data_IF_302528357003
#
_entry.id   IF_302528357003
#
_cell.length_a   1.000
_cell.length_b   1.000
_cell.length_c   1.000
_cell.angle_alpha   90.00
_cell.angle_beta   90.00
_cell.angle_gamma   90.00
#
_symmetry.space_group_name_H-M   'P 1'
#
loop_
_entity.id
_entity.type
_entity.pdbx_description
1 polymer ?
#
# COMPACT_ATOMS: atom_id res chain seq x y z
N UNK A 1 -36.84 6.77 1.42
CA UNK A 1 -36.73 5.43 1.77
C UNK A 1 -37.20 4.50 0.01
N UNK A 2 -36.37 4.64 -0.49
CA UNK A 2 -36.60 4.27 -2.21
C UNK A 2 -35.13 2.98 -1.98
N UNK A 3 -35.92 1.41 -2.16
CA UNK A 3 -35.37 0.35 -2.72
C UNK A 3 -35.37 0.84 -4.05
N UNK A 4 -33.76 0.93 -4.40
CA UNK A 4 -33.44 0.91 -5.74
C UNK A 4 -33.08 -0.50 -6.00
N UNK A 5 -33.96 -1.01 -6.77
CA UNK A 5 -34.01 -2.66 -7.43
C UNK A 5 -33.31 -2.77 -8.03
N UNK A 6 -31.67 -3.66 -7.94
CA UNK A 6 -31.23 -3.74 -8.96
C UNK A 6 -31.76 -4.18 -10.33
N UNK A 7 -31.55 -3.97 -11.64
CA UNK A 7 -32.25 -4.59 -13.09
C UNK A 7 -32.01 -6.22 -13.24
N UNK A 8 -32.92 -6.68 -12.59
CA UNK A 8 -33.40 -8.01 -12.63
C UNK A 8 -32.93 -8.27 -14.16
N UNK A 9 -32.13 -9.48 -14.60
CA UNK A 9 -31.84 -9.48 -16.53
C UNK A 9 -30.78 -9.24 -16.70
N UNK A 10 -29.63 -9.31 -15.81
CA UNK A 10 -27.99 -9.73 -16.79
C UNK A 10 -27.66 -10.65 -15.96
N UNK A 11 -27.70 -11.89 -16.85
CA UNK A 11 -27.21 -13.64 -15.69
C UNK A 11 -25.25 -13.35 -15.35
N UNK A 12 -24.71 -12.70 -16.78
CA UNK A 12 -23.46 -12.33 -16.20
C UNK A 12 -22.61 -11.01 -16.75
N UNK A 13 -22.06 -10.86 -15.37
CA UNK A 13 -21.44 -9.37 -15.74
C UNK A 13 -20.04 -9.95 -16.55
N UNK A 14 -19.03 -8.88 -16.69
CA UNK A 14 -17.95 -8.78 -17.54
C UNK A 14 -17.10 -8.99 -16.68
N UNK A 15 -17.45 -8.13 -15.60
CA UNK A 15 -16.08 -8.00 -14.40
C UNK A 15 -16.74 -8.00 -13.27
N UNK A 16 -16.43 -8.74 -12.04
CA UNK A 16 -17.05 -8.73 -10.53
C UNK A 16 -15.82 -7.99 -9.80
N UNK A 17 -15.12 -7.30 -9.25
CA UNK A 17 -14.63 -6.72 -8.27
C UNK A 17 -14.96 -6.88 -6.62
N UNK A 18 -14.53 -7.42 -5.96
CA UNK A 18 -14.92 -7.83 -4.65
C UNK A 18 -13.70 -7.18 -3.69
N UNK A 19 -14.63 -6.10 -3.01
CA UNK A 19 -13.53 -4.99 -2.23
C UNK A 19 -13.77 -3.65 -2.75
N UNK A 20 -14.52 -2.93 -2.06
CA UNK A 20 -14.24 -1.68 -2.08
C UNK A 20 -13.05 -0.40 -1.87
N UNK A 21 -12.50 -1.12 -1.41
CA UNK A 21 -10.82 -0.21 -0.93
C UNK A 21 -10.70 0.55 -2.25
N UNK A 22 -9.58 1.73 -1.88
CA UNK A 22 -9.18 2.50 -2.86
C UNK A 22 -8.33 2.11 -4.02
N UNK A 23 -7.84 0.57 -3.63
CA UNK A 23 -7.63 0.08 -5.18
C UNK A 23 -8.78 -0.44 -5.88
N UNK A 24 -9.77 -1.47 -5.26
CA UNK A 24 -10.83 -2.14 -5.95
C UNK A 24 -11.92 -0.38 -6.80
N UNK A 25 -11.98 0.56 -6.51
CA UNK A 25 -12.82 1.62 -6.97
C UNK A 25 -12.19 2.14 -7.59
N UNK A 26 -10.56 2.72 -7.58
CA UNK A 26 -9.98 3.12 -8.76
C UNK A 26 -9.75 2.27 -9.83
N UNK A 27 -9.99 0.64 -9.66
CA UNK A 27 -9.76 -0.08 -10.87
C UNK A 27 -11.55 -0.40 -11.33
N UNK A 28 -12.18 -0.22 -10.42
CA UNK A 28 -13.71 -0.14 -11.15
C UNK A 28 -14.21 1.53 -11.94
N UNK A 29 -13.84 2.39 -10.80
CA UNK A 29 -13.73 3.51 -12.11
C UNK A 29 -12.95 3.65 -13.29
N UNK A 30 -12.27 3.18 -13.36
CA UNK A 30 -11.09 2.89 -14.66
C UNK A 30 -11.61 2.07 -15.83
N UNK A 31 -12.06 0.66 -15.25
CA UNK A 31 -13.03 -0.31 -16.07
C UNK A 31 -14.03 0.55 -16.46
N UNK A 32 -15.27 1.59 -15.69
CA UNK A 32 -16.57 1.90 -16.38
C UNK A 32 -15.91 3.47 -17.16
N UNK A 33 -14.88 3.64 -17.04
CA UNK A 33 -14.68 5.12 -18.36
C UNK A 33 -14.59 4.01 -19.46
N UNK A 34 -14.10 2.88 -19.58
CA UNK A 34 -13.29 2.56 -20.59
C UNK A 34 -15.10 1.52 -21.24
N UNK A 35 -16.24 1.80 -20.76
CA UNK A 35 -17.38 1.04 -21.03
C UNK A 35 -17.57 -0.11 -20.98
N UNK A 36 -17.02 -1.14 -19.67
CA UNK A 36 -17.00 -3.01 -19.56
C UNK A 36 -18.02 -2.56 -18.53
N UNK A 37 -18.92 -3.64 -18.43
CA UNK A 37 -19.66 -3.78 -17.42
C UNK A 37 -19.28 -4.62 -15.95
N UNK A 38 -19.50 -4.08 -14.89
CA UNK A 38 -18.28 -3.98 -13.80
C UNK A 38 -19.63 -4.16 -12.74
N UNK A 39 -19.57 -4.71 -11.62
CA UNK A 39 -19.66 -4.74 -10.40
C UNK A 39 -19.38 -4.83 -9.23
N UNK A 40 -18.70 -4.06 -8.30
CA UNK A 40 -18.45 -3.68 -6.97
C UNK A 40 -19.30 -4.45 -6.03
N UNK A 41 -18.77 -5.44 -5.10
CA UNK A 41 -19.19 -6.35 -3.99
C UNK A 41 -18.60 -6.05 -2.88
N UNK A 42 -18.95 -5.43 -2.11
CA UNK A 42 -18.17 -5.32 -0.52
C UNK A 42 -19.30 -5.02 0.47
N UNK A 43 -19.01 -5.69 1.66
CA UNK A 43 -19.84 -4.63 2.57
C UNK A 43 -19.11 -2.84 2.97
N UNK A 44 -20.91 -2.53 3.42
CA UNK A 44 -20.49 -0.64 3.48
C UNK A 44 -19.09 -0.39 4.64
N UNK A 45 -18.34 -0.28 4.32
CA UNK A 45 -17.26 0.00 4.97
C UNK A 45 -16.30 1.53 4.95
N UNK A 46 -16.36 1.80 6.00
CA UNK A 46 -15.62 2.84 6.17
C UNK A 46 -14.18 3.04 5.45
N UNK A 47 -13.41 4.21 5.38
CA UNK A 47 -11.63 4.03 4.96
C UNK A 47 -11.53 4.61 6.20
N UNK A 48 -10.82 4.08 7.23
CA UNK A 48 -9.56 4.63 8.50
C UNK A 48 -8.68 5.18 8.39
N UNK A 49 -8.17 4.21 7.38
CA UNK A 49 -6.54 4.51 7.49
C UNK A 49 -6.29 6.04 6.81
N UNK A 50 -4.79 6.47 7.04
CA UNK A 50 -4.73 7.72 6.44
C UNK A 50 -3.74 7.13 4.99
N UNK A 51 -4.52 7.80 4.06
CA UNK A 51 -3.60 7.39 2.93
C UNK A 51 -3.23 8.87 2.11
N UNK A 52 -1.37 8.58 2.66
CA UNK A 52 -0.87 9.61 2.06
C UNK A 52 -0.06 9.35 1.10
N UNK A 53 0.44 9.91 -0.27
CA UNK A 53 1.05 10.03 -1.18
C UNK A 53 2.02 11.18 -1.42
N UNK A 54 2.60 11.06 -2.33
CA UNK A 54 3.70 12.36 -3.15
C UNK A 54 2.45 12.55 -4.00
N UNK A 55 2.25 14.09 -4.38
CA UNK A 55 1.72 14.88 -5.19
C UNK A 55 1.90 14.53 -6.73
N UNK A 56 3.25 14.59 -7.30
CA UNK A 56 3.44 14.23 -8.15
C UNK A 56 3.24 12.54 -8.78
N UNK A 57 3.01 11.66 -7.67
CA UNK A 57 2.54 10.33 -7.96
C UNK A 57 1.09 10.02 -8.71
N UNK A 58 0.00 10.94 -7.87
CA UNK A 58 -1.18 11.02 -8.36
C UNK A 58 -1.87 11.98 -8.96
N UNK A 59 -1.14 13.07 -9.21
CA UNK A 59 -1.40 13.79 -9.90
C UNK A 59 -1.96 13.59 -11.60
N UNK A 60 -1.87 12.51 -11.93
CA UNK A 60 -1.99 12.46 -13.09
C UNK A 60 -3.32 11.33 -13.09
N UNK A 61 -3.58 10.62 -12.04
CA UNK A 61 -4.16 9.89 -11.81
C UNK A 61 -5.95 10.10 -11.98
N UNK A 62 -6.68 8.88 -12.12
CA UNK A 62 -8.03 9.03 -13.10
C UNK A 62 -9.04 8.62 -11.62
N UNK A 63 -8.63 9.78 -10.98
CA UNK A 63 -9.49 10.06 -9.26
C UNK A 63 -11.07 10.49 -9.54
N UNK A 64 -11.83 10.59 -10.69
CA UNK A 64 -12.90 10.75 -10.70
C UNK A 64 -13.45 12.11 -10.57
N UNK A 65 -12.19 13.15 -9.78
CA UNK A 65 -12.11 14.57 -9.92
C UNK A 65 -11.00 15.07 -9.73
N UNK A 66 -10.42 16.86 -9.81
CA UNK A 66 -9.83 17.37 -9.72
C UNK A 66 -8.65 16.54 -8.25
N UNK A 67 -7.20 16.16 -8.05
CA UNK A 67 -6.53 15.89 -7.43
C UNK A 67 -7.23 16.84 -5.61
N UNK A 68 -6.87 17.82 -6.10
CA UNK A 68 -7.24 19.09 -4.95
C UNK A 68 -8.70 18.99 -4.25
N UNK A 69 -9.64 18.55 -4.79
CA UNK A 69 -11.08 18.30 -4.42
C UNK A 69 -10.90 17.36 -3.61
N UNK A 70 -10.19 16.14 -3.64
CA UNK A 70 -10.12 15.17 -3.12
C UNK A 70 -8.91 14.68 -1.87
N UNK A 71 -8.10 15.56 -1.57
CA UNK A 71 -6.93 16.51 -0.41
C UNK A 71 -8.11 16.72 0.72
N UNK A 72 -7.31 15.91 1.48
CA UNK A 72 -7.59 16.74 3.29
C UNK A 72 -6.44 18.25 3.66
N UNK A 73 -5.52 17.31 3.43
CA UNK A 73 -3.85 18.48 3.25
C UNK A 73 -3.05 18.15 2.34
N UNK A 74 -2.53 18.83 1.63
CA UNK A 74 -0.82 19.13 0.72
C UNK A 74 -0.15 20.30 1.60
N UNK A 75 1.25 19.55 1.75
CA UNK A 75 2.10 19.85 2.12
C UNK A 75 3.56 20.41 1.01
N UNK A 76 3.65 21.73 0.78
CA UNK A 76 4.78 21.83 -0.29
C UNK A 76 6.33 21.19 0.21
N UNK A 77 6.40 21.28 2.07
CA UNK A 77 7.48 20.68 2.31
C UNK A 77 7.49 19.30 3.05
N UNK A 78 8.19 18.39 3.14
CA UNK A 78 8.30 17.29 3.91
C UNK A 78 9.73 17.02 4.49
N UNK A 79 9.78 17.05 5.58
CA UNK A 79 10.58 16.64 7.04
C UNK A 79 10.75 15.49 6.97
N UNK A 80 12.42 14.99 7.07
CA UNK A 80 12.66 13.43 7.80
C UNK A 80 13.79 14.01 8.19
N UNK A 81 13.82 13.57 9.73
CA UNK A 81 14.74 13.69 10.94
C UNK A 81 15.21 12.46 11.36
N UNK A 82 16.83 12.14 10.67
CA UNK A 82 17.18 11.12 11.44
C UNK A 82 18.13 11.34 12.46
N UNK A 83 19.73 11.71 12.21
CA UNK A 83 20.59 12.11 12.91
C UNK A 83 20.75 13.72 12.50
N UNK A 84 20.42 13.95 11.06
CA UNK A 84 20.31 15.43 10.44
C UNK A 84 18.36 15.57 10.06
N UNK A 85 18.66 16.74 9.71
CA UNK A 85 17.49 17.39 9.12
C UNK A 85 17.16 17.41 7.92
N UNK A 86 16.47 16.82 6.92
CA UNK A 86 16.23 16.56 5.57
C UNK A 86 14.85 17.63 5.64
N UNK A 87 14.65 18.52 4.79
CA UNK A 87 13.67 19.28 4.04
C UNK A 87 13.36 19.22 2.88
N UNK A 88 12.51 17.83 2.17
CA UNK A 88 12.28 17.71 0.77
C UNK A 88 11.51 18.71 0.30
N UNK A 89 12.19 18.98 -0.87
CA UNK A 89 11.02 19.86 -1.61
C UNK A 89 10.04 18.86 -2.97
N UNK A 90 9.69 18.09 -2.14
CA UNK A 90 8.63 17.13 -2.88
C UNK A 90 7.62 17.28 -2.15
N UNK A 91 6.26 18.00 -3.42
CA UNK A 91 5.02 17.95 -2.33
C UNK A 91 4.25 16.67 -2.02
N UNK A 92 3.93 16.76 -0.77
CA UNK A 92 3.28 15.55 -0.12
C UNK A 92 1.48 15.76 0.27
N UNK A 93 0.71 15.04 -0.04
CA UNK A 93 -0.69 15.38 -0.01
C UNK A 93 -1.70 14.11 0.82
N UNK A 94 -2.25 14.39 1.49
CA UNK A 94 -3.37 13.06 2.11
C UNK A 94 -4.96 12.92 2.05
N UNK A 95 -5.10 12.25 1.17
CA UNK A 95 -6.70 11.73 0.67
C UNK A 95 -7.18 12.26 1.84
N UNK A 96 -8.88 12.93 1.53
CA UNK A 96 -10.21 12.48 1.86
C UNK A 96 -11.01 12.28 1.64
N UNK A 97 -11.00 10.80 2.82
CA UNK A 97 -11.40 9.16 2.39
C UNK A 97 -12.71 9.33 1.72
N UNK A 98 -13.36 10.26 2.47
CA UNK A 98 -14.92 10.32 2.28
C UNK A 98 -15.16 10.66 0.41
N UNK A 99 -14.53 11.61 0.47
CA UNK A 99 -14.47 12.68 -1.08
C UNK A 99 -13.93 11.79 -2.18
N UNK A 100 -12.31 11.02 -1.88
CA UNK A 100 -12.00 9.87 -2.82
C UNK A 100 -12.79 9.14 -3.10
N UNK A 101 -13.66 8.24 -1.82
CA UNK A 101 -14.71 7.41 -2.09
C UNK A 101 -15.38 7.69 -3.05
N UNK A 102 -16.39 8.59 -2.61
CA UNK A 102 -17.56 9.22 -3.23
C UNK A 102 -17.15 9.65 -4.87
N UNK A 103 -16.23 9.96 -5.09
CA UNK A 103 -15.32 10.83 -6.52
C UNK A 103 -14.62 9.15 -7.15
N UNK A 104 -14.73 8.18 -6.95
CA UNK A 104 -14.15 6.74 -7.22
C UNK A 104 -15.58 6.20 -7.32
N UNK A 105 -16.38 6.32 -6.70
CA UNK A 105 -17.34 5.30 -6.82
C UNK A 105 -18.68 6.01 -7.87
N UNK A 106 -18.55 6.97 -8.13
CA UNK A 106 -19.69 7.55 -9.37
C UNK A 106 -20.04 6.90 -10.18
N UNK A 107 -21.22 6.18 -10.40
CA UNK A 107 -21.64 5.86 -11.45
C UNK A 107 -21.18 4.70 -11.23
N UNK A 108 -20.62 4.04 -10.58
CA UNK A 108 -20.71 2.46 -10.59
C UNK A 108 -21.98 1.63 -9.49
N UNK A 109 -22.22 0.33 -10.47
CA UNK A 109 -22.84 -0.70 -9.68
C UNK A 109 -22.05 -1.29 -8.81
N UNK A 110 -22.89 -1.40 -7.51
CA UNK A 110 -22.33 -1.33 -6.32
C UNK A 110 -23.15 -2.36 -5.37
N UNK A 111 -22.94 -3.07 -4.91
CA UNK A 111 -23.95 -4.37 -4.34
C UNK A 111 -22.90 -4.48 -2.88
N UNK A 112 -24.33 -4.23 -1.63
CA UNK A 112 -23.31 -4.19 -0.30
C UNK A 112 -23.21 -5.56 0.22
N UNK A 113 -22.72 -6.64 -0.08
CA UNK A 113 -22.59 -8.21 0.47
C UNK A 113 -21.14 -7.98 0.82
N UNK A 114 -20.73 -9.65 1.37
CA UNK A 114 -19.57 -10.10 1.37
C UNK A 114 -19.96 -11.30 0.33
N UNK A 115 -18.45 -11.77 -0.15
CA UNK A 115 -18.41 -12.92 -1.25
C UNK A 115 -17.81 -14.24 0.00
N UNK A 116 -18.30 -15.24 -0.22
CA UNK A 116 -17.93 -15.83 0.85
C UNK A 116 -17.42 -17.32 -0.13
N UNK A 117 -17.29 -17.46 -1.39
CA UNK A 117 -16.65 -18.66 -2.56
C UNK A 117 -16.77 -18.14 -3.29
N UNK A 118 -16.18 -18.41 -4.25
CA UNK A 118 -15.92 -18.42 -5.72
C UNK A 118 -15.85 -19.99 -6.33
N UNK A 119 -16.88 -20.07 -7.47
CA UNK A 119 -16.43 -21.42 -7.85
C UNK A 119 -16.51 -21.41 -9.53
N UNK A 120 -15.65 -21.91 -10.24
CA UNK A 120 -14.90 -21.73 -11.55
C UNK A 120 -15.64 -22.65 -12.69
N UNK A 121 -15.91 -22.05 -13.72
CA UNK A 121 -16.66 -23.17 -14.91
C UNK A 121 -15.33 -22.97 -15.87
N UNK A 122 -15.78 -23.25 -17.18
CA UNK A 122 -15.04 -23.38 -18.53
C UNK A 122 -14.39 -21.18 -18.61
N UNK A 123 -15.69 -20.62 -18.43
CA UNK A 123 -15.52 -19.45 -19.12
C UNK A 123 -15.75 -18.08 -17.68
N UNK A 124 -16.64 -18.29 -17.00
CA UNK A 124 -17.05 -18.23 -15.79
C UNK A 124 -16.43 -18.14 -14.47
N UNK A 125 -16.99 -17.55 -13.68
CA UNK A 125 -16.67 -17.49 -12.39
C UNK A 125 -17.83 -17.37 -11.44
N UNK A 126 -18.85 -18.43 -10.73
CA UNK A 126 -19.86 -17.90 -9.81
C UNK A 126 -19.13 -17.13 -8.54
N UNK A 127 -19.71 -16.18 -7.96
CA UNK A 127 -19.42 -15.02 -6.56
C UNK A 127 -20.30 -16.30 -5.95
N UNK A 128 -20.50 -16.72 -4.77
CA UNK A 128 -21.43 -16.73 -3.35
C UNK A 128 -21.41 -15.63 -2.72
N UNK A 129 -22.14 -15.44 -2.28
CA UNK A 129 -22.32 -13.83 -1.72
C UNK A 129 -23.06 -14.54 -0.06
N UNK A 130 -22.65 -13.70 1.35
CA UNK A 130 -23.19 -14.04 2.43
C UNK A 130 -24.84 -14.01 2.85
N UNK A 131 -25.23 -13.04 1.54
CA UNK A 131 -27.04 -12.93 1.38
C UNK A 131 -27.50 -14.76 1.20
N UNK A 132 -26.85 -15.40 0.40
CA UNK A 132 -27.16 -16.44 0.07
C UNK A 132 -27.07 -16.51 -1.33
N UNK A 133 -27.28 -15.33 -2.34
CA UNK A 133 -27.29 -14.88 -3.42
C UNK A 133 -25.98 -15.25 -4.42
N UNK A 134 -26.34 -15.54 -5.61
CA UNK A 134 -24.79 -15.37 -6.71
C UNK A 134 -24.51 -14.24 -7.68
N UNK A 135 -23.66 -14.40 -7.86
CA UNK A 135 -22.95 -12.81 -9.12
C UNK A 135 -22.00 -13.54 -9.92
N UNK A 136 -22.37 -13.86 -11.21
CA UNK A 136 -21.90 -14.55 -12.37
C UNK A 136 -20.89 -13.74 -12.69
N UNK A 137 -19.96 -13.77 -13.42
CA UNK A 137 -18.93 -13.01 -13.96
C UNK A 137 -17.57 -13.53 -15.28
N UNK A 138 -17.25 -13.25 -15.77
CA UNK A 138 -16.32 -13.54 -16.86
C UNK A 138 -15.06 -13.19 -16.54
N UNK A 139 -14.84 -12.61 -15.51
CA UNK A 139 -13.73 -11.88 -14.65
C UNK A 139 -13.85 -11.32 -13.42
N UNK A 140 -13.27 -12.22 -11.72
CA UNK A 140 -13.04 -11.46 -11.08
C UNK A 140 -12.02 -11.27 -10.69
N UNK A 141 -11.93 -9.87 -9.97
CA UNK A 141 -10.65 -9.55 -9.01
C UNK A 141 -11.05 -9.26 -7.43
N UNK A 142 -9.80 -9.35 -6.62
CA UNK A 142 -9.63 -9.67 -5.33
C UNK A 142 -8.86 -8.35 -5.27
N UNK A 143 -9.61 -7.37 -4.66
CA UNK A 143 -9.19 -6.21 -4.42
C UNK A 143 -9.58 -5.97 -2.22
N UNK A 144 -9.55 -7.19 -1.86
CA UNK A 144 -10.15 -7.12 -0.38
C UNK A 144 -8.94 -6.42 0.46
N UNK A 145 -7.81 -6.46 0.12
CA UNK A 145 -6.61 -5.93 0.88
C UNK A 145 -5.99 -7.17 0.92
N UNK A 146 -5.05 -6.90 2.30
CA UNK A 146 -3.79 -8.20 2.50
C UNK A 146 -4.38 -9.46 2.84
N UNK A 147 -5.55 -9.09 3.19
CA UNK A 147 -6.25 -10.75 4.42
C UNK A 147 -6.51 -11.89 2.99
N UNK A 148 -6.31 -11.20 1.90
CA UNK A 148 -6.72 -12.75 0.32
C UNK A 148 -7.63 -13.43 0.87
N UNK A 149 -8.93 -12.70 0.20
CA UNK A 149 -9.92 -13.75 0.43
C UNK A 149 -10.02 -14.63 -0.74
N UNK A 150 -9.94 -14.54 -1.65
CA UNK A 150 -9.95 -15.19 -3.08
C UNK A 150 -8.84 -15.74 -3.64
N UNK A 151 -8.05 -15.00 -4.11
CA UNK A 151 -6.06 -14.87 -4.36
C UNK A 151 -5.79 -15.81 -3.86
N UNK A 152 -5.43 -16.58 -3.65
CA UNK A 152 -4.46 -17.83 -3.24
C UNK A 152 -3.03 -16.94 -3.18
N UNK A 153 -2.37 -16.78 -2.31
CA UNK A 153 -0.84 -16.79 -2.17
C UNK A 153 0.15 -17.85 -2.40
N UNK A 154 1.25 -18.18 -3.06
CA UNK A 154 1.35 -19.24 -3.34
C UNK A 154 2.77 -19.53 -1.95
N UNK A 155 2.37 -20.40 -1.03
CA UNK A 155 2.79 -21.24 -0.23
C UNK A 155 4.53 -20.53 -0.88
N UNK A 156 5.38 -19.75 -0.15
CA UNK A 156 6.69 -19.47 -0.34
C UNK A 156 7.15 -20.61 -0.39
N UNK A 157 7.70 -21.28 -2.07
CA UNK A 157 9.20 -22.08 -1.85
C UNK A 157 10.24 -21.19 -1.57
N UNK A 158 10.04 -20.43 -0.43
CA UNK A 158 11.37 -20.16 0.08
C UNK A 158 11.96 -20.87 0.89
N UNK A 159 12.82 -21.13 1.11
CA UNK A 159 14.11 -21.71 2.04
C UNK A 159 13.93 -21.58 3.43
N UNK A 160 12.65 -21.01 3.80
CA UNK A 160 12.46 -20.59 5.10
C UNK A 160 12.37 -22.39 5.68
N UNK A 161 13.36 -22.53 6.71
CA UNK A 161 12.78 -23.50 7.57
C UNK A 161 11.49 -23.72 7.90
N UNK A 162 11.34 -25.36 8.16
CA UNK A 162 9.86 -25.26 8.33
C UNK A 162 9.98 -24.57 9.77
N UNK A 163 10.80 -24.70 10.81
CA UNK A 163 11.00 -23.88 11.77
C UNK A 163 10.36 -22.31 11.86
N UNK A 164 10.70 -21.99 10.62
CA UNK A 164 10.06 -20.13 10.39
C UNK A 164 8.40 -19.90 9.90
N UNK A 165 8.34 -21.46 9.94
CA UNK A 165 6.42 -21.16 9.36
C UNK A 165 5.49 -20.47 10.37
N UNK A 166 5.85 -20.75 11.80
CA UNK A 166 4.72 -20.38 12.72
C UNK A 166 5.17 -18.95 13.60
N UNK A 167 6.36 -18.75 12.85
CA UNK A 167 6.82 -17.19 13.20
C UNK A 167 5.41 -16.08 12.29
N UNK A 168 4.66 -14.95 12.93
CA UNK A 168 4.00 -13.87 12.37
C UNK A 168 4.75 -13.62 11.13
N UNK A 169 4.08 -13.08 10.01
CA UNK A 169 4.61 -12.18 9.63
C UNK A 169 5.24 -10.66 9.77
N UNK A 170 6.27 -10.37 9.11
CA UNK A 170 6.90 -8.68 9.75
C UNK A 170 5.98 -8.14 9.09
N UNK A 171 5.71 -6.98 9.56
CA UNK A 171 4.56 -5.87 9.48
C UNK A 171 5.27 -4.52 9.73
N UNK A 172 4.62 -3.17 8.83
CA UNK A 172 4.84 -2.07 9.48
C UNK A 172 3.26 -2.04 10.13
N UNK A 173 3.87 -1.43 11.61
CA UNK A 173 2.62 -0.95 12.35
C UNK A 173 2.27 0.24 13.09
N UNK A 174 1.36 1.23 13.51
CA UNK A 174 1.14 2.51 13.62
C UNK A 174 -0.03 2.54 14.58
N UNK A 175 0.08 3.53 15.66
CA UNK A 175 -1.01 4.15 16.38
C UNK A 175 -1.12 5.71 16.28
N UNK A 176 -1.93 6.16 15.78
CA UNK A 176 -2.18 7.30 15.02
C UNK A 176 -3.55 7.98 15.68
N UNK A 177 -3.47 9.03 16.37
CA UNK A 177 -4.77 10.03 16.89
C UNK A 177 -4.79 11.04 16.04
N UNK A 178 -5.80 11.33 15.64
CA UNK A 178 -6.57 12.87 14.87
C UNK A 178 -6.90 13.84 16.32
N UNK A 179 -5.74 15.10 16.26
CA UNK A 179 -6.76 15.38 17.77
C UNK A 179 -6.82 17.00 17.08
N UNK A 180 -7.43 17.92 18.14
CA UNK A 180 -7.85 19.51 18.02
C UNK A 180 -6.60 20.08 18.39
N UNK A 181 -5.24 19.65 18.28
CA UNK A 181 -3.74 20.73 18.83
C UNK A 181 -3.13 20.56 17.77
N UNK A 182 -2.37 22.02 17.08
CA UNK A 182 -1.09 21.79 16.63
C UNK A 182 -0.18 21.96 17.47
N UNK A 183 0.16 21.97 18.72
CA UNK A 183 1.48 21.74 19.37
C UNK A 183 2.86 20.77 19.13
N UNK A 184 1.92 19.52 18.50
CA UNK A 184 2.89 18.70 18.36
C UNK A 184 3.47 18.33 16.82
N UNK A 185 2.91 19.92 16.07
CA UNK A 185 3.41 19.29 14.51
C UNK A 185 4.06 20.90 14.31
N UNK A 186 5.16 20.81 13.14
CA UNK A 186 5.12 22.48 12.88
C UNK A 186 4.39 22.82 11.65
N UNK A 187 3.71 23.99 11.66
CA UNK A 187 2.58 24.54 10.64
C UNK A 187 2.78 23.96 9.21
N UNK A 188 2.03 23.98 8.37
CA UNK A 188 2.60 23.62 6.94
C UNK A 188 3.63 23.23 6.62
N UNK A 189 4.38 22.34 7.57
CA UNK A 189 4.98 21.12 7.10
C UNK A 189 4.80 19.65 7.76
N UNK A 190 4.64 18.82 6.79
CA UNK A 190 4.42 17.44 7.08
C UNK A 190 5.79 16.78 7.56
N UNK A 191 5.77 15.85 8.73
CA UNK A 191 6.74 15.26 9.23
C UNK A 191 6.40 13.52 8.66
N UNK A 192 7.21 13.20 7.78
CA UNK A 192 7.06 11.59 7.24
C UNK A 192 8.21 10.78 8.09
N UNK A 193 8.92 11.36 8.27
CA UNK A 193 9.64 10.35 9.91
C UNK A 193 10.44 11.19 10.55
N UNK A 194 10.47 10.90 11.89
CA UNK A 194 11.24 11.93 13.02
C UNK A 194 11.90 10.29 13.64
N UNK A 195 13.41 10.26 13.27
CA UNK A 195 13.33 9.04 13.91
C UNK A 195 14.14 9.28 15.59
N UNK A 196 14.23 10.84 15.84
CA UNK A 196 14.53 10.85 17.25
C UNK A 196 13.71 10.30 18.40
N UNK A 197 14.49 9.75 19.40
CA UNK A 197 14.26 8.96 20.28
C UNK A 197 12.93 9.63 21.22
N UNK A 198 11.87 8.99 21.57
CA UNK A 198 11.45 10.01 22.64
C UNK A 198 11.77 10.64 23.77
N UNK A 199 11.83 11.18 24.53
CA UNK A 199 12.37 12.62 25.75
C UNK A 199 12.98 11.35 26.78
N UNK A 200 11.92 10.08 27.54
CA UNK A 200 12.45 9.45 28.58
C UNK A 200 13.05 7.78 28.00
N UNK A 201 13.85 7.51 29.20
CA UNK A 201 15.15 6.66 28.61
C UNK A 201 14.54 5.26 29.05
N UNK A 202 13.48 4.75 28.69
CA UNK A 202 12.95 3.69 28.72
C UNK A 202 12.35 2.80 27.38
N UNK A 203 12.04 4.21 26.76
CA UNK A 203 11.58 3.74 25.10
C UNK A 203 12.63 3.74 24.11
N UNK A 204 13.95 3.24 24.10
CA UNK A 204 14.90 3.18 23.69
C UNK A 204 15.10 1.20 23.64
N UNK A 205 14.14 0.53 22.91
CA UNK A 205 14.60 -0.92 22.24
C UNK A 205 15.26 -0.62 20.99
N UNK A 206 16.68 -0.38 21.44
CA UNK A 206 17.07 -0.71 20.26
C UNK A 206 17.38 -1.44 19.03
N UNK A 207 16.24 -2.41 19.17
CA UNK A 207 16.23 -3.75 18.17
C UNK A 207 15.30 -3.11 16.85
N UNK A 208 14.09 -2.34 17.58
CA UNK A 208 13.16 -2.17 16.13
C UNK A 208 13.30 -0.38 16.31
N UNK A 209 13.87 0.74 16.21
CA UNK A 209 12.80 2.09 16.43
C UNK A 209 11.71 2.29 15.82
N UNK A 210 11.09 3.11 16.22
CA UNK A 210 9.24 3.71 15.79
C UNK A 210 10.12 4.91 14.70
N UNK A 211 9.21 5.74 15.06
CA UNK A 211 9.53 7.57 14.38
C UNK A 211 8.04 7.83 14.55
N UNK A 212 7.98 9.45 14.60
CA UNK A 212 7.16 10.02 14.42
C UNK A 212 6.76 10.61 13.57
N UNK A 213 5.39 10.33 12.89
CA UNK A 213 4.86 10.71 11.52
C UNK A 213 3.19 11.97 11.84
N UNK A 214 2.92 12.53 11.06
CA UNK A 214 1.91 13.64 11.31
C UNK A 214 2.50 15.07 10.93
N UNK A 215 1.21 15.54 10.85
CA UNK A 215 0.88 16.71 9.85
C UNK A 215 -0.49 17.73 10.72
N UNK A 216 -0.43 18.87 10.32
CA UNK A 216 -2.17 19.60 10.59
C UNK A 216 -2.46 19.54 9.04
N UNK A 217 -3.75 19.33 9.45
CA UNK A 217 -4.62 19.05 8.11
C UNK A 217 -5.41 20.73 8.05
N UNK A 218 -6.18 20.36 6.79
CA UNK A 218 -6.35 22.16 6.16
C UNK A 218 -7.78 22.46 6.95
N UNK A 219 -8.18 21.15 7.37
CA UNK A 219 -9.57 21.65 8.63
C UNK A 219 -8.90 22.17 9.91
N UNK A 220 -7.87 22.03 10.10
CA UNK A 220 -7.06 22.43 11.35
C UNK A 220 -6.92 21.01 12.53
N UNK A 221 -7.53 20.24 12.05
CA UNK A 221 -6.80 18.71 12.79
C UNK A 221 -5.16 18.18 12.37
N UNK A 222 -5.41 17.32 13.68
CA UNK A 222 -3.76 17.41 13.62
C UNK A 222 -3.03 15.79 13.30
N UNK A 223 -2.98 15.26 12.84
CA UNK A 223 -2.10 13.60 12.93
C UNK A 223 -1.15 13.68 13.75
N UNK A 224 -1.20 12.64 15.10
CA UNK A 224 0.35 12.39 15.56
C UNK A 224 0.52 10.93 15.27
N UNK A 225 1.46 10.23 15.13
CA UNK A 225 1.48 8.56 14.69
C UNK A 225 2.83 8.24 15.38
N UNK A 226 2.55 7.55 16.44
CA UNK A 226 4.23 6.32 16.21
C UNK A 226 3.97 5.41 15.23
N UNK A 227 5.00 5.24 14.62
CA UNK A 227 5.08 4.40 13.34
C UNK A 227 6.68 3.55 13.49
N UNK A 228 6.17 1.84 13.36
CA UNK A 228 7.30 0.78 13.15
C UNK A 228 7.07 1.36 11.68
N UNK A 229 8.72 1.00 11.12
CA UNK A 229 8.74 0.88 9.84
C UNK A 229 8.80 -0.42 9.54
N UNK A 230 9.29 -1.63 10.41
CA UNK A 230 8.90 -3.31 9.82
C UNK A 230 9.70 -3.81 11.34
N UNK A 231 9.02 -4.67 11.80
CA UNK A 231 9.12 -5.76 12.73
C UNK A 231 8.50 -6.86 12.36
N UNK A 232 9.57 -7.66 13.44
CA UNK A 232 9.20 -9.23 13.20
C UNK A 232 9.53 -9.65 14.36
N UNK A 233 8.24 -9.96 15.49
CA UNK A 233 7.20 -10.01 15.40
C UNK A 233 6.78 -8.18 15.42
N UNK A 234 5.68 -8.06 14.76
CA UNK A 234 4.95 -6.86 15.08
C UNK A 234 4.89 -6.03 16.00
N UNK A 235 4.73 -4.87 16.28
CA UNK A 235 4.31 -4.41 17.51
C UNK A 235 3.01 -4.10 18.21
N UNK A 236 2.98 -4.44 18.96
CA UNK A 236 1.40 -4.02 19.80
C UNK A 236 0.66 -2.79 19.85
N UNK A 237 -0.36 -3.02 19.32
CA UNK A 237 -0.96 -1.55 19.80
C UNK A 237 -0.28 -0.58 21.25
N UNK A 238 -0.89 -1.11 22.12
CA UNK A 238 -0.66 -0.72 23.46
C UNK A 238 1.50 -0.97 23.60
N UNK A 239 1.99 -1.12 23.03
CA UNK A 239 2.97 -1.02 22.75
C UNK A 239 3.32 0.48 22.34
N UNK A 240 2.99 0.34 20.86
CA UNK A 240 3.03 1.99 20.18
C UNK A 240 1.90 3.31 20.49
N UNK A 241 1.13 2.64 21.33
CA UNK A 241 0.08 3.92 21.93
C UNK A 241 0.86 4.73 23.29
N UNK A 242 1.87 3.88 24.18
CA UNK A 242 2.67 4.12 25.33
C UNK A 242 4.28 4.90 24.39
N UNK A 243 4.42 4.29 23.38
CA UNK A 243 5.76 5.21 22.54
C UNK A 243 5.07 6.51 22.38
N UNK A 244 3.66 6.69 21.63
CA UNK A 244 3.35 7.81 21.16
C UNK A 244 3.49 8.91 22.52
N UNK A 245 2.27 8.42 23.46
CA UNK A 245 2.29 9.13 24.96
C UNK A 245 3.74 9.60 25.37
N UNK A 246 4.95 8.82 25.01
CA UNK A 246 6.45 8.86 25.81
C UNK A 246 6.89 10.24 24.92
N UNK A 247 6.46 10.12 23.71
CA UNK A 247 6.98 11.21 22.91
C UNK A 247 6.39 12.93 22.57
N UNK A 248 5.02 12.77 22.59
CA UNK A 248 4.27 13.86 22.72
C UNK A 248 4.41 14.41 24.65
N UNK A 249 4.90 13.69 25.51
CA UNK A 249 4.90 14.31 26.56
C UNK A 249 3.62 13.81 27.19
N UNK A 250 2.13 13.57 26.88
CA UNK A 250 0.96 13.07 27.52
C UNK A 250 0.53 12.05 26.56
N UNK A 251 -0.42 11.76 26.91
CA UNK A 251 -1.81 10.85 26.77
C UNK A 251 -2.74 11.81 26.15
N UNK A 252 -3.03 11.55 24.53
CA UNK A 252 -3.99 12.16 23.75
C UNK A 252 -5.73 11.12 23.82
N UNK A 253 -4.85 10.15 24.07
CA UNK A 253 -6.37 9.34 23.81
C UNK A 253 -7.71 9.68 23.78
N UNK A 254 -7.97 9.98 25.41
CA UNK A 254 -9.40 10.80 25.73
C UNK A 254 -9.41 11.84 24.98
N UNK A 255 -8.46 12.31 24.06
CA UNK A 255 -9.02 13.67 23.26
C UNK A 255 -9.20 13.94 21.84
N UNK A 256 -8.61 12.50 21.10
CA UNK A 256 -8.70 12.49 19.97
C UNK A 256 -10.45 12.24 19.61
N UNK A 257 -10.07 13.12 18.73
CA UNK A 257 -11.34 13.04 17.44
C UNK A 257 -11.54 11.58 16.70
N UNK A 258 -10.62 10.80 16.62
CA UNK A 258 -10.60 9.15 16.01
C UNK A 258 -9.15 8.78 16.40
N UNK A 259 -8.74 7.17 16.51
CA UNK A 259 -7.84 6.75 16.67
C UNK A 259 -7.33 5.97 14.96
N UNK A 260 -6.82 5.73 14.73
CA UNK A 260 -6.04 5.18 13.47
C UNK A 260 -5.03 3.86 14.08
N UNK A 261 -5.62 2.38 13.79
CA UNK A 261 -4.46 1.40 14.22
C UNK A 261 -4.31 1.16 12.35
N UNK A 262 -2.88 0.78 12.55
CA UNK A 262 -2.14 0.43 10.86
C UNK A 262 -1.43 -0.74 10.98
N UNK A 263 -1.82 -1.77 10.21
CA UNK A 263 -1.19 -2.81 9.97
C UNK A 263 -0.37 -3.14 8.28
N UNK A 264 0.71 -3.35 8.20
CA UNK A 264 0.89 -3.66 6.44
C UNK A 264 1.63 -4.42 6.64
N UNK A 265 1.10 -6.05 5.87
CA UNK A 265 2.55 -6.76 6.40
C UNK A 265 3.46 -6.41 4.91
N UNK A 266 4.99 -6.75 5.48
CA UNK A 266 5.92 -6.63 4.78
C UNK A 266 6.19 -7.83 4.27
N UNK A 267 6.97 -7.37 2.87
CA UNK A 267 7.98 -9.16 2.55
C UNK A 267 6.69 -10.55 2.37
N UNK A 268 6.02 -9.78 2.10
CA UNK A 268 5.05 -11.33 1.44
C UNK A 268 4.95 -11.98 0.28
N UNK A 269 5.16 -13.01 0.04
CA UNK A 269 5.30 -13.35 -1.06
C UNK A 269 3.51 -12.87 -2.14
N UNK A 270 3.97 -12.95 -3.47
CA UNK A 270 2.97 -12.42 -4.34
C UNK A 270 2.30 -13.28 -4.53
N UNK A 271 0.66 -13.37 -4.96
CA UNK A 271 -0.02 -14.39 -4.87
C UNK A 271 0.38 -15.01 -6.58
N UNK A 272 -0.36 -16.19 -6.52
CA UNK A 272 -0.28 -17.13 -7.68
C UNK A 272 -0.82 -16.27 -8.67
N UNK A 273 0.11 -16.43 -9.75
CA UNK A 273 -0.50 -15.72 -11.10
C UNK A 273 -1.15 -16.54 -12.44
N UNK A 274 -1.52 -18.06 -11.27
CA UNK A 274 -1.87 -19.14 -12.42
C UNK A 274 -3.57 -18.91 -12.51
N UNK A 275 -3.97 -18.16 -11.15
CA UNK A 275 -5.68 -18.59 -10.72
C UNK A 275 -6.65 -17.85 -11.43
N UNK A 276 -7.82 -18.35 -11.33
CA UNK A 276 -8.67 -17.63 -12.34
C UNK A 276 -9.40 -16.45 -11.64
N UNK A 277 -9.02 -15.87 -10.20
CA UNK A 277 -9.36 -14.47 -9.47
C UNK A 277 -7.90 -14.03 -9.52
N UNK A 278 -8.07 -12.65 -10.12
CA UNK A 278 -7.24 -11.93 -10.34
C UNK A 278 -6.94 -11.05 -9.16
N UNK A 279 -6.08 -10.65 -8.27
CA UNK A 279 -5.84 -9.71 -7.35
C UNK A 279 -5.33 -8.49 -8.14
N UNK A 280 -5.68 -7.12 -7.03
CA UNK A 280 -5.60 -5.59 -7.48
C UNK A 280 -4.94 -5.26 -6.00
N UNK A 281 -4.36 -4.23 -6.54
CA UNK A 281 -4.04 -3.42 -5.18
C UNK A 281 -3.37 -4.35 -4.19
N UNK A 282 -3.58 -4.19 -2.89
CA UNK A 282 -3.03 -5.32 -1.97
C UNK A 282 -3.26 -6.29 -2.07
N UNK A 283 -4.16 -6.89 -2.35
CA UNK A 283 -4.40 -8.41 -2.59
C UNK A 283 -3.78 -8.88 -3.82
N UNK A 284 -3.18 -7.98 -4.99
CA UNK A 284 -2.43 -8.88 -5.50
C UNK A 284 -0.09 -8.19 -4.78
N UNK A 285 -0.55 -8.22 -3.81
CA UNK A 285 0.78 -8.04 -3.37
C UNK A 285 1.43 -6.37 -4.05
N UNK A 286 0.68 -5.49 -4.29
CA UNK A 286 0.60 -4.15 -4.47
C UNK A 286 1.24 -3.01 -3.36
N UNK A 287 1.99 -3.54 -2.54
CA UNK A 287 2.67 -3.16 -1.26
C UNK A 287 4.23 -2.69 -1.87
N UNK A 288 4.51 -2.17 -1.61
CA UNK A 288 6.16 -1.43 -1.68
C UNK A 288 6.78 -2.15 -0.24
N UNK A 289 7.75 -3.36 -0.50
CA UNK A 289 8.20 -3.57 0.11
C UNK A 289 8.89 -3.20 1.64
N UNK A 290 9.40 -1.88 1.25
CA UNK A 290 10.29 -0.88 2.16
C UNK A 290 9.64 -0.30 2.98
N UNK A 291 8.41 0.16 2.23
CA UNK A 291 7.84 1.81 2.77
C UNK A 291 6.38 1.89 2.94
N UNK A 292 5.86 0.35 2.64
CA UNK A 292 4.36 -0.07 2.94
C UNK A 292 3.27 0.79 2.24
N UNK A 293 3.55 1.72 0.97
CA UNK A 293 2.83 2.31 0.40
C UNK A 293 1.84 1.30 -1.11
N UNK A 294 1.02 1.51 -0.91
CA UNK A 294 0.36 0.83 -1.81
C UNK A 294 -0.90 1.70 -2.46
N UNK A 295 -1.37 2.43 -1.97
CA UNK A 295 -2.40 3.27 -2.75
C UNK A 295 -2.01 3.98 -4.12
N UNK A 296 -0.85 4.86 -3.87
CA UNK A 296 -0.76 5.96 -5.10
C UNK A 296 -0.12 4.87 -5.94
N UNK A 297 0.17 3.14 -5.89
CA UNK A 297 0.74 2.05 -6.73
C UNK A 297 -0.28 1.94 -7.68
N UNK A 298 -1.55 1.67 -6.55
CA UNK A 298 -2.84 1.05 -7.55
C UNK A 298 -3.78 1.87 -8.10
N UNK A 299 -3.32 3.40 -8.06
CA UNK A 299 -4.10 4.59 -8.61
C UNK A 299 -3.64 4.81 -9.69
N UNK A 300 -2.26 4.58 -9.99
CA UNK A 300 -1.61 4.74 -11.33
C UNK A 300 -1.71 3.38 -11.87
N UNK A 301 -1.91 2.18 -11.46
CA UNK A 301 -1.99 0.77 -12.12
C UNK A 301 -3.28 0.77 -12.99
N UNK A 302 -4.19 1.13 -11.88
CA UNK A 302 -5.71 1.07 -12.91
C UNK A 302 -6.65 1.35 -13.93
N UNK A 303 -5.58 2.24 -14.51
CA UNK A 303 -6.04 2.61 -16.54
C UNK A 303 -5.57 1.65 -17.09
N UNK A 304 -4.37 1.14 -17.02
CA UNK A 304 -3.42 0.47 -17.41
C UNK A 304 -3.93 -1.10 -17.59
N UNK A 305 -4.43 -1.79 -16.16
CA UNK A 305 -5.01 -2.94 -16.24
C UNK A 305 -6.67 -2.77 -16.50
N UNK A 306 -7.28 -1.55 -16.50
CA UNK A 306 -9.06 -1.77 -17.39
C UNK A 306 -8.71 -1.58 -18.55
N UNK A 307 -7.61 -1.00 -19.01
CA UNK A 307 -7.65 -1.12 -20.66
C UNK A 307 -7.11 -2.46 -21.67
N UNK A 308 -6.30 -3.07 -20.28
CA UNK A 308 -5.79 -4.66 -20.79
C UNK A 308 -7.09 -5.47 -20.62
N UNK A 309 -7.90 -5.25 -19.47
CA UNK A 309 -9.33 -6.02 -19.23
C UNK A 309 -10.55 -5.63 -20.72
N UNK A 310 -10.06 -4.44 -21.13
CA UNK A 310 -11.18 -4.25 -22.06
C UNK A 310 -10.69 -4.59 -23.39
N UNK A 311 -9.55 -4.78 -23.58
CA UNK A 311 -8.88 -5.32 -24.68
C UNK A 311 -8.68 -6.81 -24.61
N UNK A 312 -8.79 -7.10 -23.67
CA UNK A 312 -8.82 -9.05 -23.68
C UNK A 312 -10.40 -9.29 -23.69
N UNK A 313 -11.40 -8.69 -23.24
CA UNK A 313 -12.67 -9.07 -23.66
C UNK A 313 -13.15 -8.68 -24.90
N UNK A 314 -12.87 -7.46 -25.98
CA UNK A 314 -12.79 -6.88 -27.07
C UNK A 314 -12.26 -8.65 -28.09
N UNK A 315 -10.84 -8.82 -27.69
CA UNK A 315 -10.53 -10.55 -28.57
C UNK A 315 -11.24 -11.84 -27.78
N UNK A 316 -12.24 -11.67 -27.15
CA UNK A 316 -13.18 -12.79 -26.99
C UNK A 316 -12.31 -13.56 -25.48
N UNK A 317 -11.31 -13.12 -24.83
CA UNK A 317 -10.82 -14.42 -24.16
C UNK A 317 -11.43 -14.42 -23.05
N UNK A 318 -11.44 -15.72 -22.30
CA UNK A 318 -12.56 -16.01 -21.56
C UNK A 318 -11.48 -16.88 -20.47
N UNK A 319 -12.47 -17.67 -19.45
CA UNK A 319 -11.75 -18.26 -18.68
C UNK A 319 -10.53 -17.88 -18.17
N UNK A 320 -9.60 -18.99 -18.04
CA UNK A 320 -7.77 -18.68 -17.56
C UNK A 320 -7.10 -17.97 -18.18
N UNK A 321 -7.66 -18.12 -19.95
CA UNK A 321 -6.67 -16.88 -20.54
C UNK A 321 -7.13 -16.22 -20.37
N UNK A 322 -8.27 -15.53 -20.14
CA UNK A 322 -9.05 -13.98 -19.63
C UNK A 322 -8.00 -13.46 -18.45
N UNK A 323 -7.92 -14.55 -17.70
CA UNK A 323 -7.38 -14.51 -15.89
C UNK A 323 -5.71 -14.20 -16.12
N UNK A 324 -5.19 -14.76 -16.89
CA UNK A 324 -3.84 -14.94 -17.76
C UNK A 324 -3.59 -13.72 -17.87
N UNK A 325 -3.52 -13.02 -18.96
CA UNK A 325 -3.71 -11.51 -20.00
C UNK A 325 -3.94 -10.61 -18.98
N UNK A 326 -4.91 -10.83 -17.73
CA UNK A 326 -5.18 -9.44 -16.55
C UNK A 326 -3.87 -9.61 -15.53
N UNK A 327 -3.53 -10.89 -15.16
CA UNK A 327 -2.29 -10.97 -14.20
C UNK A 327 -0.64 -10.51 -14.96
N UNK A 328 -0.58 -10.71 -15.93
CA UNK A 328 0.53 -9.84 -16.91
C UNK A 328 -0.01 -8.29 -17.10
N UNK A 329 -1.11 -7.87 -17.35
CA UNK A 329 -1.29 -6.77 -16.85
C UNK A 329 -0.82 -5.86 -15.57
N UNK A 330 -1.45 -6.73 -14.59
CA UNK A 330 -1.11 -6.48 -13.26
C UNK A 330 0.30 -6.51 -13.05
N UNK A 331 0.69 -7.38 -13.53
CA UNK A 331 2.19 -8.07 -12.90
C UNK A 331 3.13 -8.19 -14.24
N UNK A 332 3.56 -7.00 -14.69
CA UNK A 332 4.24 -7.46 -16.13
C UNK A 332 5.67 -7.55 -15.65
N UNK A 333 6.60 -8.16 -16.78
CA UNK A 333 8.08 -9.05 -16.56
C UNK A 333 9.19 -7.88 -15.90
N UNK A 334 8.48 -6.68 -16.31
CA UNK A 334 9.28 -5.35 -15.91
C UNK A 334 9.21 -5.03 -14.14
N UNK A 335 8.24 -4.97 -14.16
CA UNK A 335 7.71 -4.50 -12.24
C UNK A 335 7.85 -5.86 -11.42
N UNK A 336 8.07 -7.09 -11.79
CA UNK A 336 8.51 -7.83 -11.31
C UNK A 336 9.96 -8.19 -10.58
N UNK A 337 11.00 -7.20 -12.32
CA UNK A 337 11.97 -7.02 -11.76
C UNK A 337 12.30 -6.08 -10.47
N UNK A 338 11.35 -4.71 -10.48
CA UNK A 338 11.52 -3.92 -9.63
C UNK A 338 11.36 -4.31 -8.20
N UNK A 339 10.00 -5.06 -8.38
CA UNK A 339 9.96 -6.04 -7.00
C UNK A 339 10.50 -6.73 -6.31
N UNK A 340 12.02 -7.75 -7.12
CA UNK A 340 13.18 -8.25 -6.71
C UNK A 340 14.18 -7.30 -6.18
N UNK A 341 13.74 -6.09 -6.61
CA UNK A 341 15.13 -5.54 -6.34
C UNK A 341 14.51 -4.27 -4.81
N UNK A 342 13.28 -4.23 -4.31
CA UNK A 342 12.84 -3.74 -3.56
C UNK A 342 12.48 -4.85 -2.31
N UNK A 343 12.37 -6.08 -2.61
CA UNK A 343 12.80 -7.16 -1.78
C UNK A 343 14.18 -7.16 -1.13
N UNK A 344 15.09 -6.99 -1.82
CA UNK A 344 16.62 -7.34 -1.72
C UNK A 344 16.88 -5.89 -0.70
N UNK A 345 15.97 -4.61 -1.15
CA UNK A 345 15.98 -3.52 -0.09
C UNK A 345 15.99 -4.01 1.34
N UNK A 346 14.44 -4.68 1.25
CA UNK A 346 13.75 -5.00 2.78
C UNK A 346 14.60 -5.97 3.29
N UNK A 347 14.85 -6.54 2.81
CA UNK A 347 15.93 -7.81 3.27
C UNK A 347 17.02 -7.09 3.74
N UNK A 348 18.15 -6.29 2.80
CA UNK A 348 19.09 -5.30 3.77
C UNK A 348 18.50 -4.30 5.29
N UNK A 349 17.64 -3.97 5.09
CA UNK A 349 17.14 -3.23 5.96
C UNK A 349 16.67 -3.96 7.43
N UNK A 350 15.70 -5.02 6.90
CA UNK A 350 15.50 -6.03 8.27
C UNK A 350 16.63 -6.25 8.86
N UNK A 351 17.96 -6.15 8.40
CA UNK A 351 19.29 -6.36 9.22
C UNK A 351 19.86 -5.40 9.56
N UNK A 352 19.44 -4.12 9.50
CA UNK A 352 19.92 -2.82 10.17
C UNK A 352 19.53 -2.97 11.78
N UNK A 353 20.71 -2.57 12.72
CA UNK A 353 20.43 -2.46 14.06
C UNK A 353 19.67 -1.22 14.15
N UNK A 354 19.09 -1.46 15.18
CA UNK A 354 18.08 0.42 15.24
C UNK A 354 18.93 1.64 15.47
N UNK A 355 19.95 1.73 16.06
CA UNK A 355 20.51 2.71 16.25
C UNK A 355 21.11 3.30 14.88
N UNK A 356 22.03 2.30 13.69
CA UNK A 356 21.80 2.74 12.29
C UNK A 356 20.67 3.05 11.22
N UNK A 357 19.76 2.57 11.66
CA UNK A 357 18.33 3.36 10.73
C UNK A 357 18.48 4.93 10.07
N UNK A 358 18.55 5.57 11.74
CA UNK A 358 18.40 7.10 11.22
C UNK A 358 19.35 7.46 9.77
N UNK A 359 20.90 6.90 10.75
CA UNK A 359 22.37 7.25 9.89
C UNK A 359 21.56 6.21 8.29
N UNK A 360 20.94 5.35 7.98
CA UNK A 360 20.43 5.01 6.51
C UNK A 360 19.40 6.13 6.25
N UNK A 361 18.54 6.32 6.50
CA UNK A 361 17.55 7.20 6.09
C UNK A 361 18.47 9.03 5.95
N UNK A 362 19.25 9.59 6.50
CA UNK A 362 20.15 10.48 6.31
C UNK A 362 20.90 10.27 4.58
N UNK A 363 21.69 9.26 4.82
CA UNK A 363 21.99 8.85 3.26
C UNK A 363 21.32 8.70 2.17
N UNK A 364 20.04 7.76 2.44
CA UNK A 364 18.59 8.08 1.42
C UNK A 364 18.43 9.57 0.83
N UNK A 365 17.66 10.13 1.55
CA UNK A 365 17.22 11.59 1.28
C UNK A 365 18.37 12.43 1.05
N UNK A 366 19.80 12.57 1.04
CA UNK A 366 20.64 12.79 0.71
C UNK A 366 20.98 12.44 -0.82
N UNK A 367 20.08 11.45 -1.15
CA UNK A 367 20.55 10.96 -2.93
C UNK A 367 19.67 12.21 -3.79
N UNK A 368 19.91 12.37 -4.83
CA UNK A 368 19.13 13.05 -5.74
C UNK A 368 17.87 12.71 -6.11
N UNK A 369 16.78 13.96 -5.98
CA UNK A 369 15.29 13.90 -5.57
C UNK A 369 15.04 12.24 -6.91
N UNK A 370 15.42 12.34 -8.00
CA UNK A 370 15.18 11.45 -8.94
C UNK A 370 15.57 9.88 -8.47
N UNK A 371 16.32 10.01 -7.76
CA UNK A 371 16.74 8.24 -7.08
C UNK A 371 16.06 8.17 -6.38
N UNK A 372 15.72 9.12 -4.99
CA UNK A 372 15.28 8.56 -3.77
C UNK A 372 13.71 8.12 -3.94
N UNK A 373 12.77 9.50 -5.06
CA UNK A 373 11.60 9.22 -5.23
C UNK A 373 11.53 8.01 -6.19
N UNK A 374 12.15 7.68 -7.22
CA UNK A 374 12.23 6.12 -7.46
C UNK A 374 12.10 5.10 -6.99
N UNK A 375 12.74 5.08 -6.08
CA UNK A 375 13.14 3.93 -5.15
C UNK A 375 11.95 3.65 -4.54
N UNK A 376 10.86 4.99 -4.04
CA UNK A 376 10.07 5.02 -3.37
C UNK A 376 8.67 4.36 -3.91
N UNK A 377 8.88 4.05 -5.63
CA UNK A 377 7.40 3.70 -6.46
C UNK A 377 7.36 2.60 -6.61
N UNK A 378 6.78 1.70 -6.73
CA UNK A 378 6.50 0.21 -6.60
C UNK A 378 6.76 -0.16 -8.54
N UNK A 379 6.12 0.75 -9.03
CA UNK A 379 6.00 0.73 -10.37
C UNK A 379 7.02 1.36 -11.43
N UNK A 380 8.60 1.56 -10.57
CA UNK A 380 9.25 2.39 -11.34
C UNK A 380 10.35 1.75 -11.96
N UNK A 381 11.09 2.06 -13.23
CA UNK A 381 11.96 1.07 -13.76
C UNK A 381 12.86 0.32 -13.32
N UNK A 382 13.58 -0.67 -13.42
CA UNK A 382 14.49 -1.83 -12.65
C UNK A 382 15.76 -0.99 -12.55
N UNK A 383 16.27 -0.14 -13.30
CA UNK A 383 17.12 0.55 -14.12
C UNK A 383 17.47 1.68 -12.78
N UNK A 384 16.54 2.51 -12.77
CA UNK A 384 16.49 3.96 -11.26
C UNK A 384 16.60 3.16 -10.18
N UNK A 385 15.41 1.89 -9.69
CA UNK A 385 15.51 1.43 -8.33
C UNK A 385 17.11 0.52 -7.78
N UNK A 386 17.87 0.06 -8.92
CA UNK A 386 19.37 -0.40 -9.02
C UNK A 386 19.83 0.61 -8.78
N UNK A 387 19.82 2.21 -10.03
CA UNK A 387 20.82 3.03 -9.32
C UNK A 387 20.78 3.70 -8.31
N UNK A 388 19.35 3.93 -7.84
CA UNK A 388 19.45 4.08 -6.01
C UNK A 388 19.81 3.67 -4.98
N UNK A 389 19.81 2.32 -4.83
CA UNK A 389 20.56 1.50 -4.03
C UNK A 389 22.22 1.41 -4.03
N UNK A 390 22.68 1.63 -5.51
CA UNK A 390 23.65 1.47 -5.83
C UNK A 390 24.54 3.22 -5.28
N UNK A 391 23.67 4.25 -5.71
CA UNK A 391 24.19 5.21 -5.21
C UNK A 391 24.14 5.35 -3.75
N UNK A 392 23.05 5.11 -3.00
CA UNK A 392 23.12 4.97 -1.30
C UNK A 392 24.02 3.67 -0.58
N UNK A 393 24.62 2.69 -1.20
CA UNK A 393 25.86 1.88 -0.91
C UNK A 393 26.94 2.62 -1.22
N UNK A 394 27.35 3.64 -2.41
CA UNK A 394 28.40 4.59 -2.76
C UNK A 394 28.73 5.44 -1.28
N UNK A 395 27.62 5.72 -1.00
CA UNK A 395 27.69 7.26 -0.21
C UNK A 395 27.62 6.64 1.34
N UNK A 396 27.19 5.81 1.74
CA UNK A 396 26.94 5.41 3.15
C UNK A 396 28.42 5.10 3.18
N UNK A 397 28.91 5.03 4.92
CA UNK A 397 29.92 4.78 5.41
C UNK A 397 30.48 3.53 5.47
N UNK A 398 31.37 2.94 5.55
CA UNK A 398 32.09 1.77 5.47
C UNK A 398 31.29 0.23 6.74
N UNK A 399 31.22 0.86 7.71
CA UNK A 399 30.01 0.57 8.72
C UNK A 399 28.75 0.18 8.12
N UNK A 400 27.80 0.85 7.47
CA UNK A 400 26.52 0.63 6.88
C UNK A 400 26.69 0.10 5.98
N UNK A 401 27.81 0.08 4.78
CA UNK A 401 28.59 -0.92 3.71
C UNK A 401 28.29 -2.46 3.81
N UNK A 402 29.09 -2.44 5.08
CA UNK A 402 29.25 -4.06 5.45
C UNK A 402 28.00 -4.41 5.64
N UNK A 403 27.39 -4.23 6.21
CA UNK A 403 25.77 -4.47 6.83
C UNK A 403 24.73 -4.69 5.39
N UNK A 404 24.71 -3.81 4.69
CA UNK A 404 23.88 -3.58 3.60
C UNK A 404 23.86 -4.67 2.52
N UNK A 405 25.71 -4.75 2.33
CA UNK A 405 26.06 -6.24 1.50
C UNK A 405 26.05 -7.68 2.18
N UNK A 406 25.96 -7.56 3.85
CA UNK A 406 25.41 -9.19 4.17
C UNK A 406 24.30 -9.82 3.66
N UNK A 407 24.13 -9.51 2.58
CA UNK A 407 22.32 -10.05 2.02
C UNK A 407 22.46 -10.72 0.11
N UNK A 408 23.78 -11.18 0.67
CA UNK A 408 24.51 -11.39 -1.21
C UNK A 408 23.40 -12.05 -1.74
N UNK A 409 22.40 -13.39 -1.30
CA UNK A 409 21.45 -14.41 -1.96
C UNK A 409 20.26 -13.11 -2.14
N UNK A 410 20.11 -12.50 -1.74
CA UNK A 410 18.75 -11.52 -2.18
C UNK A 410 19.41 -10.79 -3.28
N UNK A 411 20.49 -10.62 -3.60
CA UNK A 411 20.78 -9.22 -4.10
C UNK A 411 21.45 -10.49 -5.89
N UNK A 412 21.35 -11.50 -5.58
CA UNK A 412 21.48 -12.58 -6.53
C UNK A 412 20.50 -12.55 -7.20
N UNK A 413 19.19 -12.86 -6.60
CA UNK A 413 18.02 -13.27 -6.78
C UNK A 413 17.59 -12.17 -8.02
N UNK A 414 17.84 -11.03 -6.86
CA UNK A 414 17.12 -10.01 -8.00
C UNK A 414 17.99 -9.60 -9.62
N UNK A 415 18.97 -9.89 -9.59
CA UNK A 415 20.46 -10.32 -10.80
C UNK A 415 19.08 -11.30 -11.86
N UNK A 416 19.36 -12.74 -11.20
CA UNK A 416 18.64 -13.49 -11.96
C UNK A 416 17.41 -13.61 -12.25
N UNK A 417 16.57 -12.91 -11.92
CA UNK A 417 15.44 -12.52 -12.63
C UNK A 417 14.46 -11.75 -13.54
N UNK A 418 15.89 -11.83 -14.11
CA UNK A 418 15.80 -11.21 -15.33
C UNK A 418 15.05 -11.88 -16.64
#
# INVERSE_FOLDING_TARGET
MQRDSAPAGRDIVDVAIVGAGPAGLALAHAITRRGVDSIVIAPDTQWHATYGAWRDDVEACELGAPLDAVVRGAWPLVRVVGAREHRLARPYVVFDNQRLKASLSAGIAMRVDSVVAAEHDTQTTTLRLASGDEVRARLVIDATGSGVLLAHRQAANSNRAVSDRSAPAGAQTAYGLVVRSSAFVTPGVFTLMDWRPPLSGEAASTQHPTFFYGAQFNDGATLVEETSLYAQPPFDVDTLRRLLAVRLGVDLTSQAASVELVRIPMGEALPSRGTRVVGFGAAAGYIHPVTGYSVAGSLRAAPRVADAIASALQQGKQGADLASAIWQAVWPQQLLQTRAWHDAGLHALRRLPGDCVGEFFDEFFSLPVELWSSYLRIDSEPALVRRAMFALFRRSRWSLRIRLAASPAALLRAIVSR
#
